data_IF_606818941753
#
_entry.id   IF_606818941753
#
_cell.length_a   1.000
_cell.length_b   1.000
_cell.length_c   1.000
_cell.angle_alpha   90.00
_cell.angle_beta   90.00
_cell.angle_gamma   90.00
#
_symmetry.space_group_name_H-M   'P 1'
#
loop_
_entity.id
_entity.type
_entity.pdbx_description
1 polymer ?
#
# COMPACT_ATOMS: atom_id res chain seq x y z
N UNK A 1 4.39 7.99 7.83
CA UNK A 1 4.47 7.76 6.76
C UNK A 1 3.83 5.96 7.71
N UNK A 2 3.03 5.45 6.37
CA UNK A 2 2.44 4.08 7.12
C UNK A 2 3.55 2.79 6.95
N UNK A 3 3.46 1.93 7.90
CA UNK A 3 4.25 0.69 7.98
C UNK A 3 3.84 -0.33 7.51
N UNK A 4 3.96 -1.11 6.56
CA UNK A 4 3.21 -2.44 6.26
C UNK A 4 3.80 -3.73 6.83
N UNK A 5 2.86 -4.66 7.45
CA UNK A 5 3.66 -5.81 7.84
C UNK A 5 2.73 -6.63 7.18
N UNK A 6 3.42 -7.60 7.30
CA UNK A 6 2.59 -9.33 6.46
C UNK A 6 2.96 -10.35 7.72
N UNK A 7 1.18 -11.20 7.52
CA UNK A 7 1.16 -12.09 8.65
C UNK A 7 1.28 -13.39 7.55
N UNK A 8 2.07 -14.28 7.53
CA UNK A 8 1.99 -15.05 6.51
C UNK A 8 0.62 -16.24 7.24
N UNK A 9 0.37 -16.12 8.21
CA UNK A 9 -0.57 -16.88 9.02
C UNK A 9 -2.38 -16.79 8.56
N UNK A 10 -2.42 -15.69 8.14
CA UNK A 10 -3.55 -14.88 8.16
C UNK A 10 -4.64 -15.99 6.95
N UNK A 11 -4.07 -16.48 6.10
CA UNK A 11 -4.74 -16.87 5.14
C UNK A 11 -5.07 -16.09 3.78
N UNK A 12 -4.93 -14.95 4.00
CA UNK A 12 -5.15 -13.38 2.92
C UNK A 12 -3.61 -13.53 2.54
N UNK A 13 -3.87 -13.50 0.98
CA UNK A 13 -2.88 -12.98 0.27
C UNK A 13 -2.03 -11.76 0.61
N UNK A 14 -0.84 -11.53 0.07
CA UNK A 14 -0.17 -10.60 0.37
C UNK A 14 -0.23 -8.63 0.06
N UNK A 15 -0.66 -9.15 -1.45
CA UNK A 15 -1.39 -7.78 -1.87
C UNK A 15 -2.64 -7.43 -1.26
N UNK A 16 -3.46 -8.19 -0.80
CA UNK A 16 -4.75 -8.09 0.02
C UNK A 16 -4.36 -7.44 1.12
N UNK A 17 -2.74 -8.07 2.13
CA UNK A 17 -2.94 -7.54 3.48
C UNK A 17 -2.78 -5.98 3.48
N UNK A 18 -1.60 -5.61 2.26
CA UNK A 18 -1.45 -4.04 2.03
C UNK A 18 -2.44 -3.34 1.65
N UNK A 19 -3.45 -3.87 0.82
CA UNK A 19 -4.54 -2.99 0.62
C UNK A 19 -5.50 -3.18 2.00
N UNK A 20 -5.77 -4.18 2.60
CA UNK A 20 -6.84 -3.81 4.01
C UNK A 20 -5.86 -2.81 4.64
N UNK A 21 -4.71 -2.73 5.04
CA UNK A 21 -3.71 -1.52 5.88
C UNK A 21 -3.68 -0.65 5.60
N UNK A 22 -4.34 -0.14 3.92
CA UNK A 22 -4.27 1.07 3.39
C UNK A 22 -5.90 1.37 4.09
N UNK A 23 -6.50 0.70 3.70
CA UNK A 23 -8.14 1.06 4.20
C UNK A 23 -7.99 1.22 5.71
N UNK A 24 -7.50 0.61 6.30
CA UNK A 24 -7.56 0.46 7.62
C UNK A 24 -6.96 1.75 8.38
N UNK A 25 -5.93 2.40 7.88
CA UNK A 25 -5.07 3.67 7.96
C UNK A 25 -5.94 4.70 7.70
N UNK A 26 -6.73 4.60 6.66
CA UNK A 26 -7.90 5.93 6.11
C UNK A 26 -8.90 5.64 6.86
N UNK A 27 -9.67 4.65 7.59
CA UNK A 27 -10.53 4.51 8.31
C UNK A 27 -10.35 5.50 9.71
N UNK A 28 -9.03 5.04 10.49
CA UNK A 28 -8.57 5.35 12.10
C UNK A 28 -8.03 6.99 11.34
N UNK A 29 -7.82 7.21 10.29
CA UNK A 29 -7.16 8.99 9.92
C UNK A 29 -5.81 9.18 10.08
N UNK A 30 -5.05 7.44 10.20
CA UNK A 30 -3.77 7.58 10.42
C UNK A 30 -2.88 8.19 9.09
N UNK A 31 -4.02 8.03 7.81
CA UNK A 31 -3.65 8.29 6.62
C UNK A 31 -4.94 9.33 6.08
N UNK A 32 -4.00 10.41 6.00
CA UNK A 32 -5.18 11.48 5.16
C UNK A 32 -5.00 11.73 3.74
N UNK A 33 -5.84 12.76 3.52
CA UNK A 33 -5.69 13.26 1.40
C UNK A 33 -4.39 13.73 1.39
N UNK A 34 -3.51 13.77 0.83
CA UNK A 34 -2.37 13.61 0.39
C UNK A 34 -1.48 13.54 0.63
N UNK A 35 -1.18 12.65 1.44
CA UNK A 35 -0.14 11.85 2.13
C UNK A 35 0.21 10.99 1.15
N UNK A 36 1.17 10.73 1.49
CA UNK A 36 2.39 9.78 0.34
C UNK A 36 2.23 8.47 0.54
N UNK A 37 2.29 7.47 0.10
CA UNK A 37 2.46 5.94 0.19
C UNK A 37 3.99 5.65 0.18
N UNK A 38 4.57 4.77 1.18
CA UNK A 38 5.74 4.22 0.41
C UNK A 38 5.81 4.03 -0.74
N UNK A 39 6.73 4.11 -1.61
CA UNK A 39 7.36 3.79 -2.69
C UNK A 39 7.33 2.45 -2.36
N UNK A 40 7.31 1.96 -4.27
CA UNK A 40 7.55 0.24 -4.40
C UNK A 40 8.62 -0.42 -3.72
N UNK A 41 9.86 0.56 -3.96
CA UNK A 41 10.74 0.24 -3.62
C UNK A 41 11.43 -0.07 -2.11
N UNK A 42 10.54 1.06 -1.31
CA UNK A 42 10.69 0.76 0.02
C UNK A 42 10.35 -0.16 0.59
N UNK A 43 8.86 -0.92 -0.05
CA UNK A 43 8.37 -1.67 0.57
C UNK A 43 8.50 -2.93 -0.01
N UNK A 44 9.31 -3.21 -1.33
CA UNK A 44 9.84 -4.67 -1.31
C UNK A 44 11.17 -4.71 -0.09
N UNK A 45 12.04 -3.45 0.03
CA UNK A 45 13.10 -4.01 0.58
C UNK A 45 12.31 -4.12 2.17
N UNK A 46 11.40 -3.31 2.89
CA UNK A 46 11.09 -3.77 4.15
C UNK A 46 10.40 -4.95 4.29
N UNK A 47 9.40 -5.50 3.67
CA UNK A 47 8.48 -6.62 3.45
C UNK A 47 9.17 -7.47 2.86
N UNK A 48 10.45 -7.87 2.09
CA UNK A 48 11.11 -8.83 0.39
C UNK A 48 10.14 -9.33 0.24
N UNK A 49 8.99 -8.85 -0.81
CA UNK A 49 8.29 -9.30 -0.59
C UNK A 49 8.55 -8.99 -2.77
N UNK A 50 7.36 -9.80 -4.05
CA UNK A 50 8.11 -8.97 -5.19
C UNK A 50 6.98 -7.70 -5.26
N UNK A 51 8.29 -6.97 -6.29
CA UNK A 51 7.73 -5.70 -6.64
C UNK A 51 6.30 -5.98 -6.87
N UNK A 52 5.93 -6.52 -8.11
CA UNK A 52 4.75 -6.96 -8.80
C UNK A 52 3.45 -7.21 -7.65
N UNK A 53 3.63 -7.79 -6.79
CA UNK A 53 2.43 -7.74 -5.58
C UNK A 53 2.39 -6.32 -4.90
N UNK A 54 3.61 -5.32 -4.57
CA UNK A 54 2.96 -4.29 -4.31
C UNK A 54 2.53 -3.22 -5.44
N UNK A 55 3.03 -3.50 -6.65
CA UNK A 55 2.04 -2.67 -8.05
C UNK A 55 0.61 -3.22 -7.72
N UNK A 56 0.67 -4.81 -7.70
CA UNK A 56 -0.72 -5.06 -7.57
C UNK A 56 -1.84 -4.31 -6.38
N UNK A 57 -1.34 -4.21 -5.27
CA UNK A 57 -1.88 -3.44 -3.81
C UNK A 57 -2.17 -2.12 -4.90
N UNK A 58 -1.28 -1.34 -4.98
CA UNK A 58 -1.58 -0.03 -5.09
C UNK A 58 -2.26 0.30 -6.34
N UNK A 59 -2.51 -0.38 -7.83
CA UNK A 59 -3.60 -0.65 -8.39
C UNK A 59 -4.87 -0.18 -7.93
N UNK A 60 -5.13 -1.24 -7.38
CA UNK A 60 -6.26 -2.28 -7.09
C UNK A 60 -7.04 -0.45 -6.18
N UNK A 61 -6.04 -0.04 -4.98
CA UNK A 61 -6.15 1.06 -4.27
C UNK A 61 -6.31 2.19 -4.62
N UNK A 62 -5.75 2.66 -6.43
CA UNK A 62 -6.14 3.04 -7.38
C UNK A 62 -7.33 2.89 -8.18
N UNK A 63 -7.94 1.80 -8.34
CA UNK A 63 -9.04 1.32 -8.88
C UNK A 63 -9.95 2.00 -8.23
N UNK A 64 -10.16 1.59 -6.65
CA UNK A 64 -11.18 1.81 -5.52
C UNK A 64 -11.09 3.16 -5.43
N UNK A 65 -10.09 4.34 -6.04
CA UNK A 65 -10.03 5.69 -5.81
C UNK A 65 -9.77 5.99 -4.63
N UNK A 66 -9.05 5.59 -3.77
CA UNK A 66 -8.43 5.64 -2.55
C UNK A 66 -6.90 6.68 -2.64
N UNK A 67 -5.95 5.75 -4.16
CA UNK A 67 -4.83 7.05 -4.00
C UNK A 67 -4.49 7.39 -5.38
N UNK A 68 -3.77 7.90 -5.65
CA UNK A 68 -3.21 8.42 -7.20
C UNK A 68 -2.13 8.43 -7.45
N UNK A 69 -1.43 7.36 -8.35
CA UNK A 69 -0.11 7.48 -9.02
C UNK A 69 0.17 9.00 -9.74
N UNK A 70 1.18 9.24 -8.97
CA UNK A 70 2.21 10.36 -10.05
C UNK A 70 3.73 10.11 -10.28
N UNK A 71 3.52 9.74 -11.99
CA UNK A 71 4.79 9.61 -12.02
C UNK A 71 6.00 9.96 -11.97
N UNK A 72 7.12 9.60 -11.55
CA UNK A 72 8.45 10.23 -11.34
C UNK A 72 7.82 10.64 -9.67
N UNK A 73 6.92 10.61 -8.90
CA UNK A 73 6.68 11.67 -8.17
C UNK A 73 6.64 10.75 -6.67
N UNK A 74 5.66 9.98 -6.67
CA UNK A 74 5.09 8.92 -6.14
C UNK A 74 3.64 8.29 -6.05
N UNK A 75 2.84 7.50 -5.14
CA UNK A 75 1.62 7.23 -4.67
C UNK A 75 0.81 7.95 -3.97
N UNK A 76 -0.16 8.48 -3.91
CA UNK A 76 -0.79 9.96 -2.64
C UNK A 76 -1.80 9.44 -2.49
N UNK A 77 -2.36 9.58 -1.21
CA UNK A 77 -3.60 9.28 -1.04
C UNK A 77 -4.70 10.59 -1.14
#
# INVERSE_FOLDING_TARGET
MIEFSLDARSGVSPYLQVVQQVRQALRLGLLSEGDQLPTVKDVVAHLAINPNTVLKAYRELEREGLVAARPGVGTFV
#
